data_IF_229170269290
#
_entry.id   IF_229170269290
#
_cell.length_a   1.000
_cell.length_b   1.000
_cell.length_c   1.000
_cell.angle_alpha   90.00
_cell.angle_beta   90.00
_cell.angle_gamma   90.00
#
_symmetry.space_group_name_H-M   'P 1'
#
loop_
_entity.id
_entity.type
_entity.pdbx_description
1 polymer ?
#
# COMPACT_ATOMS: atom_id res chain seq x y z
N UNK A 1 17.17 21.42 15.70
CA UNK A 1 17.31 20.54 14.56
C UNK A 1 15.65 21.11 13.63
N UNK A 2 16.49 21.03 12.17
CA UNK A 2 15.59 21.75 11.28
C UNK A 2 14.99 20.59 10.92
N UNK A 3 13.35 20.22 11.28
CA UNK A 3 12.19 19.71 10.70
C UNK A 3 12.45 19.86 9.28
N UNK A 4 13.26 18.77 8.54
CA UNK A 4 12.84 18.54 6.98
C UNK A 4 11.93 17.93 7.19
N UNK A 5 10.69 18.75 6.36
CA UNK A 5 9.65 17.84 6.11
C UNK A 5 9.94 16.77 5.03
N UNK A 6 9.91 15.89 5.31
CA UNK A 6 10.30 14.71 4.25
C UNK A 6 9.10 15.06 2.91
N UNK A 7 9.92 15.37 1.99
CA UNK A 7 8.83 15.93 1.17
C UNK A 7 8.02 14.63 0.44
N UNK A 8 6.63 14.26 0.53
CA UNK A 8 6.05 13.43 0.07
C UNK A 8 5.58 13.62 -1.03
N UNK A 9 5.59 12.34 -1.96
CA UNK A 9 5.06 12.70 -3.15
C UNK A 9 3.95 11.74 -3.34
N UNK A 10 2.57 11.90 -4.02
CA UNK A 10 1.59 11.22 -3.60
C UNK A 10 0.91 11.54 -5.29
N UNK A 11 0.02 10.22 -5.26
CA UNK A 11 -0.30 9.77 -6.82
C UNK A 11 -1.58 9.16 -6.77
N UNK A 12 -2.86 9.05 -7.36
CA UNK A 12 -3.84 8.20 -7.50
C UNK A 12 -3.40 7.55 -9.03
N UNK A 13 -3.69 6.08 -8.67
CA UNK A 13 -3.56 5.07 -9.70
C UNK A 13 -4.69 5.67 -10.83
N UNK A 14 -4.61 5.19 -11.74
CA UNK A 14 -5.47 5.06 -12.51
C UNK A 14 -5.70 3.56 -13.25
N UNK A 15 -7.24 2.76 -13.07
CA UNK A 15 -7.09 1.51 -13.13
C UNK A 15 -8.24 1.67 -14.76
N UNK A 16 -7.52 0.57 -15.38
CA UNK A 16 -8.25 0.32 -16.67
C UNK A 16 -9.50 -0.56 -16.19
N UNK A 17 -10.90 -0.84 -17.09
CA UNK A 17 -12.35 -1.56 -16.23
C UNK A 17 -12.18 -2.61 -16.12
N UNK A 18 -10.74 -3.31 -16.39
CA UNK A 18 -10.62 -4.88 -16.43
C UNK A 18 -9.37 -5.12 -15.61
N UNK A 19 -8.77 -4.04 -15.30
CA UNK A 19 -7.54 -3.88 -14.50
C UNK A 19 -8.01 -4.71 -12.80
N UNK A 20 -6.87 -5.39 -11.74
CA UNK A 20 -7.57 -5.70 -10.53
C UNK A 20 -6.39 -4.95 -9.84
N UNK A 21 -7.25 -3.42 -8.80
CA UNK A 21 -6.12 -2.92 -8.22
C UNK A 21 -5.19 -3.37 -7.17
N UNK A 22 -5.38 -4.76 -7.01
CA UNK A 22 -4.76 -5.57 -6.39
C UNK A 22 -3.55 -6.16 -7.08
N UNK A 23 -3.64 -6.53 -8.40
CA UNK A 23 -2.29 -6.63 -9.54
C UNK A 23 -1.49 -4.92 -9.40
N UNK A 24 -1.98 -4.30 -9.17
CA UNK A 24 -1.16 -2.67 -9.06
C UNK A 24 -0.22 -3.13 -7.66
N UNK A 25 -1.09 -2.88 -6.92
CA UNK A 25 -0.49 -3.15 -5.33
C UNK A 25 0.43 -4.15 -5.59
N UNK A 26 0.16 -5.39 -5.98
CA UNK A 26 1.23 -6.38 -6.22
C UNK A 26 2.68 -6.28 -6.72
N UNK A 27 2.82 -5.23 -7.73
CA UNK A 27 3.83 -4.27 -8.21
C UNK A 27 5.02 -3.64 -7.50
N UNK A 28 3.71 -2.80 -6.62
CA UNK A 28 4.15 -1.86 -6.14
C UNK A 28 5.16 -2.97 -4.28
N UNK A 29 4.62 -3.56 -4.13
CA UNK A 29 5.14 -4.57 -2.85
C UNK A 29 6.08 -5.41 -3.47
N UNK A 30 6.02 -5.72 -4.62
CA UNK A 30 7.36 -6.59 -5.19
C UNK A 30 8.02 -5.92 -5.64
N UNK A 31 8.24 -4.32 -6.03
CA UNK A 31 9.34 -3.80 -6.30
C UNK A 31 10.24 -3.14 -5.15
N UNK A 32 8.95 -3.05 -3.55
CA UNK A 32 10.03 -2.85 -2.06
C UNK A 32 10.40 -3.60 -1.66
N UNK A 33 10.07 -5.03 -2.03
CA UNK A 33 10.46 -6.26 -1.33
C UNK A 33 11.90 -6.55 -1.74
N UNK A 34 12.24 -6.04 -2.93
CA UNK A 34 13.55 -6.63 -3.58
C UNK A 34 14.60 -5.68 -2.59
N UNK A 35 14.33 -4.76 -1.43
CA UNK A 35 15.08 -4.35 -1.00
C UNK A 35 15.06 -4.42 0.53
N UNK A 36 15.62 -5.40 0.91
CA UNK A 36 16.10 -5.49 2.21
C UNK A 36 15.26 -6.41 3.89
N UNK A 37 15.69 -6.97 4.49
CA UNK A 37 15.00 -7.72 5.68
C UNK A 37 14.52 -6.94 6.81
N UNK A 38 14.38 -5.35 6.56
CA UNK A 38 14.43 -4.55 7.66
C UNK A 38 13.17 -3.48 7.32
N UNK A 39 12.22 -4.09 6.17
CA UNK A 39 10.84 -3.29 5.81
C UNK A 39 10.10 -4.37 6.00
N UNK A 40 8.77 -3.82 7.05
CA UNK A 40 7.98 -4.32 7.21
C UNK A 40 6.50 -3.61 6.93
N UNK A 41 5.62 -3.73 6.22
CA UNK A 41 4.49 -3.80 6.19
C UNK A 41 3.88 -3.30 7.53
N UNK A 42 2.68 -2.02 8.08
CA UNK A 42 1.97 -1.79 8.88
C UNK A 42 0.91 -1.31 8.16
N UNK A 43 -0.15 -2.25 8.74
CA UNK A 43 -1.72 -2.32 8.32
C UNK A 43 -2.64 -1.62 9.58
N UNK A 44 -3.07 -0.62 9.13
CA UNK A 44 -3.69 0.41 9.90
C UNK A 44 -5.51 -0.07 9.10
N UNK A 45 -5.94 -0.33 8.47
CA UNK A 45 -7.05 -0.72 7.85
C UNK A 45 -7.24 -1.73 6.87
N UNK A 46 -8.28 -2.81 6.91
CA UNK A 46 -8.45 -3.90 6.09
C UNK A 46 -9.15 -4.25 5.95
N UNK A 47 -9.97 -3.88 4.84
CA UNK A 47 -11.72 -4.63 4.25
C UNK A 47 -11.23 -5.60 3.35
N UNK A 48 -11.28 -7.01 3.59
CA UNK A 48 -10.57 -7.83 2.29
C UNK A 48 -11.71 -9.30 2.19
N UNK A 49 -11.85 -9.85 0.97
CA UNK A 49 -12.42 -10.89 0.53
C UNK A 49 -11.12 -11.86 0.56
N UNK A 50 -11.61 -13.24 -0.08
CA UNK A 50 -10.81 -13.95 0.40
C UNK A 50 -10.27 -15.13 1.39
N UNK A 51 -9.80 -16.13 1.32
CA UNK A 51 -9.37 -16.85 2.54
C UNK A 51 -8.54 -16.07 3.88
N UNK A 52 -7.74 -15.37 3.30
CA UNK A 52 -6.33 -14.76 3.90
C UNK A 52 -6.61 -13.08 3.99
N UNK A 53 -7.55 -12.92 2.70
CA UNK A 53 -8.12 -11.53 2.92
C UNK A 53 -8.97 -11.46 4.25
N UNK A 54 -10.07 -12.73 4.53
CA UNK A 54 -10.79 -12.90 5.60
C UNK A 54 -10.35 -12.96 7.05
N UNK A 55 -9.32 -13.52 7.14
CA UNK A 55 -8.09 -14.04 8.45
C UNK A 55 -7.91 -12.31 8.48
N UNK A 56 -7.35 -11.57 7.75
CA UNK A 56 -6.11 -10.71 8.32
C UNK A 56 -7.69 -9.11 8.52
N UNK A 57 -8.40 -9.21 7.51
CA UNK A 57 -9.56 -8.27 7.98
C UNK A 57 -9.61 -8.87 9.66
N UNK A 58 -10.09 -9.81 10.12
CA UNK A 58 -10.77 -10.11 11.36
C UNK A 58 -9.77 -9.57 12.87
N UNK A 59 -8.46 -9.89 11.72
CA UNK A 59 -7.54 -9.63 12.56
C UNK A 59 -6.72 -8.13 12.86
N UNK A 60 -7.11 -7.51 11.88
CA UNK A 60 -7.03 -5.84 11.77
C UNK A 60 -8.31 -5.46 12.61
N UNK A 61 -9.00 -5.93 12.96
CA UNK A 61 -10.57 -5.31 13.42
C UNK A 61 -10.34 -5.81 15.38
N UNK A 62 -9.42 -6.57 15.30
CA UNK A 62 -9.04 -6.96 16.91
C UNK A 62 -8.40 -6.22 17.33
N UNK A 63 -6.69 -6.32 16.58
CA UNK A 63 -5.40 -5.84 17.08
C UNK A 63 -5.04 -4.45 16.00
N UNK A 64 -5.80 -3.78 15.42
CA UNK A 64 -5.28 -3.29 14.26
C UNK A 64 -4.30 -1.89 15.32
N UNK A 65 -2.88 -1.50 14.94
CA UNK A 65 -2.28 -1.92 13.64
C UNK A 65 -2.12 -3.62 13.66
N UNK A 66 -1.99 -3.98 12.40
CA UNK A 66 -1.12 -5.48 11.98
C UNK A 66 -0.04 -5.24 11.14
N UNK A 67 1.26 -5.91 11.75
CA UNK A 67 2.42 -5.79 10.87
C UNK A 67 2.89 -6.75 9.87
N UNK A 68 2.74 -6.93 8.72
CA UNK A 68 2.64 -7.99 7.93
C UNK A 68 4.38 -7.87 6.45
N UNK A 69 4.80 -9.09 7.27
CA UNK A 69 6.14 -9.22 6.12
C UNK A 69 5.55 -9.16 4.37
N UNK A 70 6.40 -8.56 3.57
CA UNK A 70 5.95 -8.63 2.23
C UNK A 70 5.82 -10.13 1.47
N UNK A 71 6.06 -11.09 1.97
CA UNK A 71 5.55 -12.56 1.55
C UNK A 71 4.12 -12.40 1.83
N UNK A 72 3.78 -12.57 3.29
CA UNK A 72 2.35 -12.29 3.38
C UNK A 72 1.42 -11.20 2.73
N UNK A 73 1.78 -10.20 2.64
CA UNK A 73 0.88 -9.37 1.88
C UNK A 73 1.20 -9.92 0.50
N UNK A 74 2.07 -10.11 -0.27
CA UNK A 74 2.27 -10.73 -1.63
C UNK A 74 1.02 -11.77 -1.77
N UNK A 75 1.37 -12.73 -0.65
CA UNK A 75 0.25 -13.85 -0.60
C UNK A 75 -1.27 -13.27 -0.35
N UNK A 76 -1.57 -12.33 0.33
CA UNK A 76 -2.92 -11.50 0.24
C UNK A 76 -3.19 -10.99 -1.47
N UNK A 77 -2.48 -10.26 -1.98
CA UNK A 77 -2.50 -9.50 -3.38
C UNK A 77 -2.81 -10.34 -4.48
N UNK A 78 -1.91 -11.87 -3.71
CA UNK A 78 -2.61 -12.82 -5.08
C UNK A 78 -3.32 -13.44 -5.15
N UNK A 79 -4.44 -13.63 -3.83
CA UNK A 79 -5.42 -14.29 -3.63
C UNK A 79 -6.35 -14.09 -4.33
N UNK A 80 -7.54 -15.23 -4.96
CA UNK A 80 -8.35 -14.89 -5.67
C UNK A 80 -9.92 -14.08 -4.52
N UNK A 81 -9.61 -12.88 -4.49
CA UNK A 81 -10.37 -11.95 -3.66
C UNK A 81 -10.45 -10.32 -4.24
N UNK A 82 -10.93 -9.70 -2.91
CA UNK A 82 -10.35 -8.71 -3.24
C UNK A 82 -10.74 -7.12 -2.42
N UNK A 83 -9.71 -6.31 -2.13
CA UNK A 83 -9.50 -5.66 -1.58
C UNK A 83 -10.62 -4.34 -1.34
N UNK A 84 -11.96 -4.36 -0.24
CA UNK A 84 -12.21 -3.17 -0.46
C UNK A 84 -11.62 -1.99 0.09
N UNK A 85 -11.08 -1.90 1.78
CA UNK A 85 -10.31 -0.77 2.02
C UNK A 85 -8.73 -1.26 2.07
N UNK A 86 -7.92 -1.04 2.09
CA UNK A 86 -6.53 -0.78 2.70
C UNK A 86 -5.96 0.85 2.93
N UNK A 87 -5.36 0.32 4.34
CA UNK A 87 -4.51 1.62 4.72
C UNK A 87 -3.35 0.95 5.01
N UNK A 88 -2.22 1.19 4.39
CA UNK A 88 -0.85 0.01 4.52
C UNK A 88 -0.04 0.79 4.05
N UNK A 89 1.01 0.79 5.42
CA UNK A 89 2.39 1.92 5.28
C UNK A 89 3.71 0.98 5.51
N UNK A 90 4.21 0.90 4.22
CA UNK A 90 5.88 0.17 4.54
C UNK A 90 6.80 1.51 5.47
N UNK A 91 6.91 0.51 6.45
CA UNK A 91 8.10 1.45 7.45
C UNK A 91 9.75 1.08 7.41
N UNK A 92 10.80 1.44 7.93
CA UNK A 92 12.18 0.93 7.60
C UNK A 92 12.64 1.75 9.24
N UNK A 93 12.92 1.16 10.13
CA UNK A 93 13.41 1.71 11.40
C UNK A 93 12.48 2.34 11.86
N UNK A 94 10.78 2.24 11.97
CA UNK A 94 10.59 3.36 12.50
C UNK A 94 10.24 4.79 11.72
N UNK A 95 10.61 4.32 10.59
CA UNK A 95 10.17 6.04 9.51
C UNK A 95 9.52 5.33 8.13
N UNK A 96 8.64 5.59 8.04
CA UNK A 96 7.38 5.90 6.92
C UNK A 96 8.14 6.16 5.64
N UNK A 97 8.14 4.96 4.37
CA UNK A 97 8.55 5.14 3.31
C UNK A 97 7.72 5.18 2.11
N UNK A 98 6.59 4.68 2.47
CA UNK A 98 5.73 4.23 1.42
C UNK A 98 4.31 4.35 2.35
N UNK A 99 3.35 4.83 1.83
CA UNK A 99 2.02 4.19 2.27
C UNK A 99 0.55 4.36 0.57
N UNK A 100 0.08 3.09 1.01
CA UNK A 100 -1.12 2.51 -0.12
C UNK A 100 -2.17 2.76 0.11
N UNK A 101 -3.43 3.59 0.05
CA UNK A 101 -4.93 3.56 0.75
C UNK A 101 -5.64 3.17 -0.65
N UNK A 102 -6.52 2.36 -0.32
CA UNK A 102 -7.22 1.68 -1.08
C UNK A 102 -8.94 1.92 -0.51
N UNK A 103 -9.62 2.45 -0.93
CA UNK A 103 -10.89 3.09 -1.15
C UNK A 103 -12.38 2.52 -1.72
N UNK A 104 -13.29 1.87 -0.81
CA UNK A 104 -14.90 1.52 -1.89
C UNK A 104 -14.08 0.08 -2.88
N UNK A 105 -13.09 -0.30 -2.64
CA UNK A 105 -12.70 -1.16 -3.81
C UNK A 105 -12.12 -0.71 -5.23
N UNK A 106 -11.95 0.41 -5.47
CA UNK A 106 -12.47 1.60 -6.37
C UNK A 106 -11.24 2.56 -6.72
N UNK A 107 -10.36 2.99 -5.70
CA UNK A 107 -9.22 4.40 -5.86
C UNK A 107 -8.29 3.49 -4.93
N UNK A 108 -6.98 3.66 -5.80
CA UNK A 108 -5.76 3.47 -5.34
C UNK A 108 -4.89 4.59 -5.22
N UNK A 109 -4.20 5.35 -3.76
CA UNK A 109 -3.57 6.35 -3.91
C UNK A 109 -2.25 5.68 -3.20
N UNK A 110 -1.22 6.03 -3.81
CA UNK A 110 -0.01 5.78 -3.14
C UNK A 110 0.80 7.51 -2.70
N UNK A 111 1.62 7.24 -1.53
CA UNK A 111 2.30 8.42 -1.30
C UNK A 111 3.28 7.56 -0.85
N UNK A 112 4.76 8.52 -1.08
CA UNK A 112 5.94 7.97 -0.54
C UNK A 112 7.03 9.13 -0.48
N UNK A 113 7.89 8.88 0.18
CA UNK A 113 9.18 9.82 0.26
C UNK A 113 10.32 9.74 -0.69
N UNK A 114 11.12 10.56 -1.08
CA UNK A 114 11.91 10.68 -1.71
C UNK A 114 11.77 10.36 -3.44
N UNK A 115 12.55 10.30 -4.15
CA UNK A 115 11.88 9.89 -5.27
C UNK A 115 10.65 9.29 -5.44
N UNK A 116 9.85 9.59 -6.54
CA UNK A 116 8.82 8.80 -6.87
C UNK A 116 8.72 7.73 -7.67
N UNK A 117 8.38 6.19 -7.24
CA UNK A 117 8.59 5.56 -8.00
C UNK A 117 8.33 5.25 -9.67
N UNK A 118 8.54 4.54 -10.58
CA UNK A 118 8.69 4.55 -11.93
C UNK A 118 7.57 4.98 -12.63
N UNK A 119 7.38 4.80 -13.61
CA UNK A 119 6.28 4.36 -14.60
C UNK A 119 5.65 2.72 -14.57
N UNK A 120 6.82 2.05 -14.65
CA UNK A 120 7.12 0.87 -14.49
C UNK A 120 6.62 0.27 -13.66
N UNK A 121 6.62 0.76 -12.02
CA UNK A 121 5.89 -0.16 -11.26
C UNK A 121 4.42 0.56 -10.68
N UNK A 122 4.38 1.99 -11.03
CA UNK A 122 3.20 2.48 -10.85
C UNK A 122 2.03 2.65 -11.87
N UNK A 123 2.35 2.20 -13.23
CA UNK A 123 1.34 2.14 -14.23
C UNK A 123 1.10 3.85 -14.30
N UNK A 124 -0.52 3.66 -15.20
CA UNK A 124 -0.89 5.24 -15.40
C UNK A 124 -1.25 6.00 -14.04
N UNK A 125 -1.21 6.83 -14.05
CA UNK A 125 -1.26 7.62 -12.95
C UNK A 125 -1.42 9.41 -12.67
N UNK A 126 -1.84 9.59 -12.04
CA UNK A 126 -1.91 11.03 -11.62
C UNK A 126 -1.17 11.61 -10.59
N UNK A 127 -0.50 12.84 -10.50
CA UNK A 127 -0.18 13.47 -9.30
C UNK A 127 -1.27 14.36 -8.61
N UNK A 128 -1.42 14.08 -7.15
CA UNK A 128 -2.29 15.05 -6.35
C UNK A 128 -1.28 15.65 -5.37
N UNK A 129 -2.14 16.06 -4.23
CA UNK A 129 -1.46 16.90 -3.10
C UNK A 129 -1.50 16.32 -2.42
N UNK A 130 -0.28 15.68 -1.65
CA UNK A 130 0.11 15.04 -0.57
C UNK A 130 -0.23 15.59 0.49
N UNK A 131 -0.54 16.70 0.39
CA UNK A 131 -1.10 17.39 2.04
C UNK A 131 -2.66 16.91 2.10
N UNK A 132 -3.48 16.21 1.45
CA UNK A 132 -4.56 15.88 1.51
C UNK A 132 -5.24 14.26 2.37
N UNK A 133 -3.68 14.22 2.64
CA UNK A 133 -3.46 13.03 3.33
C UNK A 133 -2.73 13.32 5.00
N UNK A 134 -2.78 14.38 4.80
CA UNK A 134 -1.66 15.07 6.36
C UNK A 134 -3.42 15.43 7.31
#
# INVERSE_FOLDING_TARGET
MKNTHERWWAVTLILDELERLEDRILAIVEHTAIETDERCWEIEELDATGRLGNQLTRQANETSPIGLIADVFLELLREDGQIVELDATLKKNGCDLLRVLVRDGLSVDVLGTGEPLGTDVLGSHKKIDPTLFL
#
